data_IF_681938951779
#
_entry.id   IF_681938951779
#
_cell.length_a   1.000
_cell.length_b   1.000
_cell.length_c   1.000
_cell.angle_alpha   90.00
_cell.angle_beta   90.00
_cell.angle_gamma   90.00
#
_symmetry.space_group_name_H-M   'P 1'
#
loop_
_entity.id
_entity.type
_entity.pdbx_description
1 polymer ?
#
# COMPACT_ATOMS: atom_id res chain seq x y z
N UNK A 1 26.55 82.75 32.25
CA UNK A 1 25.62 82.39 31.18
C UNK A 1 25.66 80.46 30.62
N UNK A 2 25.57 79.52 30.95
CA UNK A 2 25.88 78.20 31.01
C UNK A 2 24.75 77.95 29.93
N UNK A 3 24.70 77.11 28.76
CA UNK A 3 23.91 76.64 28.30
C UNK A 3 23.98 75.17 28.24
N UNK A 4 22.76 75.07 28.69
CA UNK A 4 22.25 73.79 28.62
C UNK A 4 21.63 72.70 27.45
N UNK A 5 22.63 71.82 27.59
CA UNK A 5 22.63 70.47 26.78
C UNK A 5 21.18 69.55 26.83
N UNK A 6 20.55 69.67 25.72
CA UNK A 6 19.44 69.06 25.51
C UNK A 6 19.64 67.40 25.34
N UNK A 7 19.28 66.47 26.17
CA UNK A 7 19.75 65.28 25.90
C UNK A 7 18.29 64.72 25.03
N UNK A 8 18.62 63.99 23.56
CA UNK A 8 17.79 63.77 22.98
C UNK A 8 17.62 61.81 23.11
N UNK A 9 16.69 61.70 23.82
CA UNK A 9 16.42 60.18 24.00
C UNK A 9 15.76 59.30 22.41
N UNK A 10 16.98 58.75 21.90
CA UNK A 10 16.44 58.24 20.84
C UNK A 10 15.45 56.59 21.36
N UNK A 11 14.41 56.48 20.87
CA UNK A 11 14.11 54.92 21.42
C UNK A 11 13.91 54.35 20.22
N UNK A 12 14.61 53.18 20.72
CA UNK A 12 15.13 52.44 19.74
C UNK A 12 13.75 51.27 19.87
N UNK A 13 13.21 51.38 18.67
CA UNK A 13 12.15 50.34 18.51
C UNK A 13 12.68 49.11 18.06
N UNK A 14 13.06 47.97 19.04
CA UNK A 14 12.86 46.54 19.19
C UNK A 14 12.22 45.56 18.48
N UNK A 15 12.34 45.83 17.07
CA UNK A 15 11.48 44.54 16.87
C UNK A 15 12.03 43.15 16.88
N UNK A 16 11.33 42.59 18.20
CA UNK A 16 11.18 41.05 18.09
C UNK A 16 10.87 40.47 16.83
N UNK A 17 11.37 39.75 15.78
CA UNK A 17 10.99 38.85 14.94
C UNK A 17 10.44 37.77 15.50
N UNK A 18 9.43 37.65 16.30
CA UNK A 18 8.79 36.14 16.33
C UNK A 18 8.40 35.16 15.10
N UNK A 19 10.23 34.53 14.71
CA UNK A 19 10.06 33.53 13.97
C UNK A 19 8.94 32.31 14.73
N UNK A 20 7.87 32.31 14.11
CA UNK A 20 7.14 31.11 13.84
C UNK A 20 7.36 29.57 13.56
N UNK A 21 8.28 28.85 14.74
CA UNK A 21 8.29 27.41 13.90
C UNK A 21 7.08 26.76 13.66
N UNK A 22 6.52 26.84 12.40
CA UNK A 22 5.84 25.81 11.91
C UNK A 22 5.99 24.52 12.65
N UNK A 23 5.34 23.95 13.53
CA UNK A 23 5.98 22.52 13.30
C UNK A 23 5.27 21.86 12.50
N UNK A 24 5.52 21.72 11.58
CA UNK A 24 5.11 20.79 10.82
C UNK A 24 5.10 19.55 11.20
N UNK A 25 3.38 18.91 11.51
CA UNK A 25 3.52 17.55 11.59
C UNK A 25 4.07 16.36 11.13
N UNK A 26 4.87 15.96 11.89
CA UNK A 26 5.77 14.77 11.05
C UNK A 26 4.69 14.11 10.91
N UNK A 27 4.82 13.41 9.83
CA UNK A 27 3.63 12.31 9.22
C UNK A 27 4.17 11.22 10.32
N UNK A 28 3.45 10.84 10.74
CA UNK A 28 3.14 9.45 11.60
C UNK A 28 3.74 8.42 10.89
N UNK A 29 4.85 7.86 11.27
CA UNK A 29 5.19 6.59 10.97
C UNK A 29 3.98 5.86 10.91
N UNK A 30 3.56 5.16 9.56
CA UNK A 30 2.47 3.96 9.92
C UNK A 30 3.12 2.88 9.98
N UNK A 31 2.05 2.03 11.05
CA UNK A 31 2.32 1.06 12.34
C UNK A 31 1.30 -0.20 10.74
N UNK A 32 1.96 -1.41 10.36
CA UNK A 32 1.51 -1.98 9.27
C UNK A 32 0.47 -3.35 10.93
N UNK A 33 -0.27 -3.29 11.10
CA UNK A 33 -0.57 -5.04 11.66
C UNK A 33 -1.52 -5.48 10.77
N UNK A 34 -1.06 -7.38 11.16
CA UNK A 34 -1.64 -7.95 10.18
C UNK A 34 -2.76 -8.29 11.04
N UNK A 35 -3.78 -9.13 10.61
CA UNK A 35 -4.90 -9.99 11.48
C UNK A 35 -4.18 -11.27 12.34
N UNK A 36 -3.54 -11.31 12.96
CA UNK A 36 -2.83 -12.18 13.67
C UNK A 36 -2.34 -12.81 12.49
N UNK A 37 -1.79 -14.30 12.79
CA UNK A 37 -1.23 -15.24 11.99
C UNK A 37 -2.31 -15.52 10.64
N UNK A 38 -2.02 -15.01 9.53
CA UNK A 38 -2.96 -15.62 8.18
C UNK A 38 -2.76 -17.06 8.11
N UNK A 39 -4.25 -17.70 7.72
CA UNK A 39 -4.15 -18.88 6.73
C UNK A 39 -3.34 -18.79 5.75
N UNK A 40 -3.93 -17.68 4.74
CA UNK A 40 -3.04 -17.80 3.14
C UNK A 40 -1.79 -16.68 3.43
N UNK A 41 -0.76 -17.09 2.48
CA UNK A 41 0.50 -16.21 2.30
C UNK A 41 0.51 -14.69 2.23
N UNK A 42 0.89 -14.63 3.14
CA UNK A 42 0.82 -12.88 3.54
C UNK A 42 2.67 -12.85 3.64
N UNK A 43 2.95 -11.49 2.96
CA UNK A 43 4.59 -11.04 2.98
C UNK A 43 4.45 -9.77 3.58
N UNK A 44 5.16 -9.72 4.68
CA UNK A 44 5.36 -8.31 5.35
C UNK A 44 6.61 -7.59 5.10
N UNK A 45 7.33 -6.15 5.56
CA UNK A 45 7.93 -5.61 5.52
C UNK A 45 7.95 -4.78 6.54
N UNK A 46 8.85 -5.06 7.63
CA UNK A 46 9.26 -3.96 8.86
C UNK A 46 10.14 -2.79 8.23
N UNK A 47 10.38 -1.71 7.97
CA UNK A 47 11.34 -0.59 7.43
C UNK A 47 12.04 -0.63 8.14
N UNK A 48 11.51 -0.24 10.03
CA UNK A 48 12.40 0.47 11.20
C UNK A 48 13.49 -1.00 11.45
N UNK A 49 12.86 -2.08 10.98
CA UNK A 49 13.74 -3.55 11.97
C UNK A 49 14.50 -4.00 10.61
N UNK A 50 14.53 -3.65 9.30
CA UNK A 50 14.93 -4.19 8.15
C UNK A 50 14.96 -5.71 8.27
N UNK A 51 13.36 -6.17 8.49
CA UNK A 51 13.18 -7.27 8.13
C UNK A 51 12.06 -7.99 7.24
N UNK A 52 12.15 -8.74 7.11
CA UNK A 52 10.82 -9.39 5.89
C UNK A 52 9.99 -10.80 6.45
N UNK A 53 8.78 -10.89 6.84
CA UNK A 53 7.91 -11.78 7.13
C UNK A 53 7.65 -12.67 5.96
N UNK A 54 7.17 -13.77 6.37
CA UNK A 54 6.81 -14.83 5.36
C UNK A 54 5.38 -14.76 6.13
N UNK A 55 4.07 -14.90 6.39
CA UNK A 55 3.09 -15.12 7.34
C UNK A 55 2.65 -16.89 6.08
N UNK A 56 2.36 -17.78 7.10
CA UNK A 56 0.88 -18.80 6.11
C UNK A 56 0.51 -19.51 6.95
N UNK A 57 -0.44 -20.15 7.10
CA UNK A 57 -1.30 -21.54 7.99
C UNK A 57 -0.92 -21.25 9.09
N UNK A 58 -1.09 -19.93 9.73
CA UNK A 58 -1.11 -19.97 11.08
C UNK A 58 0.62 -19.90 11.55
N UNK A 59 1.54 -19.37 11.04
CA UNK A 59 3.10 -19.78 11.15
C UNK A 59 3.33 -18.61 10.30
N UNK A 60 4.53 -17.89 10.98
CA UNK A 60 6.12 -16.85 10.56
C UNK A 60 6.91 -17.30 10.53
N UNK A 61 7.76 -16.93 9.31
CA UNK A 61 9.32 -16.96 9.36
C UNK A 61 9.85 -15.36 8.68
N UNK A 62 10.86 -15.51 9.61
CA UNK A 62 11.70 -13.86 9.19
C UNK A 62 12.92 -13.90 8.93
N UNK A 63 13.01 -12.93 8.30
CA UNK A 63 14.76 -12.77 7.25
C UNK A 63 15.31 -11.12 7.48
N UNK A 64 16.25 -11.48 7.16
CA UNK A 64 16.78 -9.76 7.26
C UNK A 64 16.52 -9.67 5.41
N UNK A 65 15.97 -8.20 5.90
CA UNK A 65 16.12 -7.89 3.98
C UNK A 65 16.79 -5.79 4.30
N UNK A 66 17.02 -5.53 3.36
CA UNK A 66 17.23 -4.13 3.06
C UNK A 66 16.32 -3.49 2.36
N UNK A 67 15.92 -1.79 2.87
CA UNK A 67 14.63 -1.11 1.51
C UNK A 67 15.32 0.41 1.44
N UNK A 68 15.15 1.20 0.91
CA UNK A 68 15.30 1.96 0.52
C UNK A 68 16.19 2.82 1.81
N UNK A 69 16.77 3.87 0.62
CA UNK A 69 18.57 4.51 1.65
C UNK A 69 17.76 5.63 2.19
N UNK A 70 16.56 6.47 1.89
CA UNK A 70 15.79 7.57 2.52
C UNK A 70 14.79 6.96 3.20
N UNK A 71 14.64 7.21 4.76
CA UNK A 71 13.29 6.90 5.43
C UNK A 71 11.89 7.36 5.08
N UNK A 72 10.76 6.87 5.49
CA UNK A 72 9.52 7.44 5.33
C UNK A 72 9.15 6.82 3.86
N UNK A 73 7.79 7.09 3.63
CA UNK A 73 7.00 6.44 3.04
C UNK A 73 7.51 7.47 1.48
N UNK A 74 7.32 6.59 0.58
CA UNK A 74 7.48 6.88 -0.80
C UNK A 74 6.55 7.64 -1.47
N UNK A 75 7.00 9.14 -2.14
CA UNK A 75 6.00 10.23 -2.66
C UNK A 75 6.37 10.29 -4.23
N UNK A 76 7.62 10.09 -4.29
CA UNK A 76 7.94 10.30 -6.09
C UNK A 76 8.99 9.59 -6.64
N UNK A 77 9.50 9.59 -7.99
CA UNK A 77 10.74 9.06 -8.57
C UNK A 77 11.80 9.60 -7.97
N UNK A 78 12.71 8.93 -7.69
CA UNK A 78 14.19 8.96 -7.42
C UNK A 78 14.10 9.38 -5.96
N UNK A 79 13.43 9.04 -5.24
CA UNK A 79 13.46 9.51 -4.03
C UNK A 79 14.16 8.55 -2.97
N UNK A 80 14.51 7.85 -3.40
CA UNK A 80 15.42 6.54 -2.71
C UNK A 80 14.12 6.07 -1.62
N UNK A 81 12.85 6.33 -1.55
CA UNK A 81 12.21 5.65 -0.39
C UNK A 81 11.69 4.20 -1.03
N UNK A 82 11.20 3.47 -0.08
CA UNK A 82 10.30 2.01 0.15
C UNK A 82 9.18 2.39 0.13
N UNK A 83 8.12 2.73 -0.46
CA UNK A 83 6.41 2.56 -0.25
C UNK A 83 5.86 2.02 1.10
N UNK A 84 4.95 2.40 1.68
CA UNK A 84 4.01 2.49 2.60
C UNK A 84 3.07 1.71 1.86
N UNK A 85 2.28 0.70 2.31
CA UNK A 85 1.01 0.31 2.20
C UNK A 85 0.88 -1.01 2.15
N UNK A 86 -0.43 -1.55 1.33
CA UNK A 86 -0.62 -3.38 0.64
C UNK A 86 -0.60 -3.00 -1.06
N UNK A 87 0.31 -4.27 -0.88
CA UNK A 87 0.94 -4.10 -2.31
C UNK A 87 0.49 -5.63 -3.12
N UNK A 88 0.69 -6.00 -4.03
CA UNK A 88 0.26 -7.47 -4.55
C UNK A 88 1.29 -7.69 -5.62
N UNK A 89 1.81 -9.06 -5.38
CA UNK A 89 3.19 -9.71 -6.36
C UNK A 89 2.25 -9.42 -8.02
N UNK A 90 2.54 -8.90 -9.08
CA UNK A 90 1.88 -8.98 -10.44
C UNK A 90 2.58 -9.92 -11.19
N UNK A 91 3.80 -10.12 -11.06
CA UNK A 91 4.78 -11.15 -11.77
C UNK A 91 5.91 -12.06 -10.82
N UNK A 92 6.25 -12.54 -11.34
CA UNK A 92 7.75 -13.18 -11.27
C UNK A 92 8.55 -13.04 -12.43
N UNK A 93 10.14 -12.44 -12.46
CA UNK A 93 10.58 -12.25 -13.53
C UNK A 93 12.00 -12.58 -13.09
N UNK A 94 12.52 -13.63 -13.91
CA UNK A 94 13.42 -14.10 -14.21
C UNK A 94 14.30 -13.91 -15.41
N UNK A 95 14.27 -13.06 -16.23
CA UNK A 95 14.64 -13.14 -17.64
C UNK A 95 15.45 -11.19 -17.72
N UNK A 96 16.40 -11.87 -18.36
CA UNK A 96 17.73 -10.69 -18.09
C UNK A 96 17.73 -9.37 -16.78
N UNK A 97 17.72 -10.25 -16.29
CA UNK A 97 18.46 -9.37 -14.98
C UNK A 97 19.61 -9.73 -14.86
N UNK A 98 20.35 -8.61 -14.27
CA UNK A 98 21.81 -8.65 -13.80
C UNK A 98 21.78 -9.60 -12.21
N UNK A 99 22.43 -10.42 -12.38
CA UNK A 99 22.94 -11.21 -11.11
C UNK A 99 23.25 -10.58 -9.92
N UNK A 100 24.06 -9.98 -10.15
CA UNK A 100 24.81 -8.88 -9.21
C UNK A 100 23.68 -7.91 -8.25
N UNK A 101 22.88 -7.29 -9.10
CA UNK A 101 21.73 -6.06 -8.98
C UNK A 101 20.52 -7.11 -8.53
N UNK A 102 20.04 -8.24 -9.10
CA UNK A 102 19.08 -8.76 -8.80
C UNK A 102 18.63 -10.14 -8.11
N UNK A 103 20.31 -10.79 -8.00
CA UNK A 103 20.45 -11.89 -7.68
C UNK A 103 19.57 -13.13 -8.48
N UNK A 104 19.11 -13.40 -9.95
CA UNK A 104 18.62 -14.09 -10.95
C UNK A 104 16.87 -14.33 -10.83
N UNK A 105 16.01 -13.34 -9.54
CA UNK A 105 14.78 -12.93 -10.00
C UNK A 105 14.39 -12.07 -8.84
N UNK A 106 13.08 -11.47 -10.01
CA UNK A 106 12.38 -10.47 -9.08
C UNK A 106 11.08 -10.90 -8.94
N UNK A 107 10.39 -10.28 -7.88
CA UNK A 107 8.73 -10.35 -7.25
C UNK A 107 8.59 -8.92 -7.95
N UNK A 108 7.80 -8.20 -8.76
CA UNK A 108 7.11 -7.47 -8.95
C UNK A 108 6.18 -6.79 -8.53
N UNK A 109 6.04 -5.66 -7.63
CA UNK A 109 4.78 -5.36 -6.98
C UNK A 109 3.98 -4.58 -7.61
N UNK A 110 2.53 -4.10 -7.82
CA UNK A 110 1.92 -2.73 -8.33
C UNK A 110 1.91 -1.68 -7.76
N UNK A 111 2.93 -1.23 -7.21
CA UNK A 111 3.07 0.16 -6.94
C UNK A 111 3.31 1.31 -8.29
N UNK A 112 2.57 1.98 -8.41
CA UNK A 112 1.84 2.49 -7.28
C UNK A 112 0.54 2.26 -7.70
N UNK A 113 -0.50 2.06 -6.04
CA UNK A 113 -1.73 1.06 -6.06
C UNK A 113 -2.73 2.56 -6.52
N UNK A 114 -3.70 2.12 -6.76
CA UNK A 114 -4.94 3.13 -6.99
C UNK A 114 -5.05 4.03 -5.65
N UNK A 115 -4.80 3.75 -4.76
CA UNK A 115 -4.60 5.14 -3.44
C UNK A 115 -3.20 5.90 -3.07
N UNK A 116 -2.54 5.45 -3.64
CA UNK A 116 -1.41 5.81 -4.23
C UNK A 116 -1.62 6.94 -5.39
N UNK A 117 -2.10 6.36 -6.59
CA UNK A 117 -1.83 7.45 -7.46
C UNK A 117 -2.98 8.94 -7.04
N UNK A 118 -4.40 8.26 -6.34
CA UNK A 118 -5.01 9.25 -5.64
C UNK A 118 -4.42 10.13 -5.33
N UNK A 119 -3.32 10.08 -4.11
CA UNK A 119 -2.55 10.82 -3.98
C UNK A 119 -1.63 11.39 -4.33
N UNK A 120 -1.00 11.20 -5.65
CA UNK A 120 -0.43 11.86 -6.73
C UNK A 120 1.23 11.64 -6.27
N UNK A 121 1.07 10.09 -5.96
CA UNK A 121 2.58 9.49 -5.34
C UNK A 121 3.41 8.93 -7.21
N UNK A 122 4.28 9.04 -7.71
CA UNK A 122 4.91 8.55 -8.54
C UNK A 122 6.19 7.55 -8.25
N UNK A 123 6.25 7.16 -10.07
CA UNK A 123 7.36 6.27 -9.95
C UNK A 123 6.86 4.83 -10.12
N UNK A 124 7.53 3.98 -10.19
CA UNK A 124 7.24 2.67 -10.36
C UNK A 124 8.39 1.83 -10.01
N UNK A 125 8.31 0.23 -10.29
CA UNK A 125 9.76 -0.64 -10.20
C UNK A 125 9.77 -1.10 -8.73
N UNK A 126 9.23 -1.11 -7.79
CA UNK A 126 9.40 -1.82 -6.42
C UNK A 126 9.28 -3.32 -6.85
N UNK A 127 10.33 -3.16 -6.16
CA UNK A 127 10.14 -5.29 -6.54
C UNK A 127 10.72 -5.86 -5.35
N UNK A 128 10.59 -7.08 -4.83
CA UNK A 128 11.32 -7.77 -3.79
C UNK A 128 12.14 -8.88 -4.83
N UNK A 129 13.57 -9.00 -4.41
CA UNK A 129 14.69 -9.93 -5.08
C UNK A 129 15.94 -9.85 -4.53
N UNK A 130 16.71 -10.68 -4.46
CA UNK A 130 18.11 -10.60 -4.05
C UNK A 130 18.91 -9.92 -4.69
N UNK A 131 20.28 -10.20 -4.04
CA UNK A 131 21.32 -9.36 -4.78
C UNK A 131 22.19 -10.75 -4.98
N UNK A 132 23.87 -10.38 -5.57
CA UNK A 132 24.85 -11.46 -6.35
C UNK A 132 25.58 -11.26 -4.63
N UNK A 133 25.45 -10.40 -4.06
CA UNK A 133 26.39 -9.73 -2.87
C UNK A 133 25.24 -10.12 -1.17
N UNK A 134 26.11 -9.87 0.08
CA UNK A 134 25.39 -9.63 1.21
C UNK A 134 24.89 -8.09 0.96
N UNK A 135 23.62 -8.66 1.99
CA UNK A 135 23.20 -7.08 1.85
C UNK A 135 23.20 -6.53 3.22
N UNK A 136 23.57 -5.16 3.03
CA UNK A 136 23.77 -4.02 4.41
C UNK A 136 22.00 -3.29 4.43
N UNK A 137 21.42 -3.20 5.67
CA UNK A 137 20.50 -2.03 6.05
C UNK A 137 20.75 -0.65 5.23
N UNK A 138 19.32 -0.29 4.78
CA UNK A 138 19.03 0.84 4.15
C UNK A 138 20.16 1.07 2.51
N UNK A 139 20.54 0.15 2.02
CA UNK A 139 21.13 0.04 0.66
C UNK A 139 20.18 0.14 -0.77
N UNK A 140 19.10 0.04 -0.91
CA UNK A 140 17.98 -0.05 -1.98
C UNK A 140 17.74 1.44 -2.53
N UNK A 141 17.70 0.97 -3.62
CA UNK A 141 16.72 2.54 -4.18
C UNK A 141 15.75 2.66 -4.58
N UNK A 142 14.58 1.76 -3.34
CA UNK A 142 13.27 1.74 -2.89
C UNK A 142 12.70 0.20 -2.73
N UNK A 143 13.00 -1.12 -3.31
CA UNK A 143 12.99 -2.05 -3.24
C UNK A 143 13.16 -2.37 -2.49
N UNK A 144 12.66 -3.96 -1.79
CA UNK A 144 12.86 -4.91 -0.74
C UNK A 144 13.77 -6.13 -1.22
N UNK A 145 15.07 -6.01 -0.39
CA UNK A 145 16.30 -6.86 -0.89
C UNK A 145 16.63 -7.90 0.04
N UNK A 146 16.59 -9.35 -0.28
CA UNK A 146 17.04 -10.17 0.84
C UNK A 146 18.32 -10.94 0.53
N UNK A 147 18.79 -11.52 1.28
CA UNK A 147 19.84 -12.31 0.59
C UNK A 147 19.43 -13.73 -0.43
N UNK A 148 20.25 -14.10 -0.67
CA UNK A 148 20.00 -15.08 -2.01
C UNK A 148 19.26 -16.56 -1.47
N UNK A 149 19.81 -17.02 -0.40
CA UNK A 149 19.78 -18.14 0.27
C UNK A 149 18.08 -17.79 0.58
N UNK A 150 17.71 -16.39 1.46
CA UNK A 150 16.43 -16.53 1.95
C UNK A 150 15.16 -16.07 0.72
N UNK A 151 15.73 -15.21 -0.53
CA UNK A 151 15.12 -15.20 -1.49
C UNK A 151 14.54 -16.89 -2.06
N UNK A 152 15.31 -17.64 -2.21
CA UNK A 152 15.22 -19.01 -2.59
C UNK A 152 14.26 -19.78 -2.04
N UNK A 153 14.48 -19.44 -0.48
CA UNK A 153 13.30 -20.14 0.25
C UNK A 153 11.45 -19.37 0.13
N UNK A 154 11.66 -18.04 0.17
CA UNK A 154 10.61 -17.47 0.40
C UNK A 154 9.89 -17.52 -0.78
N UNK A 155 10.82 -17.18 -2.30
CA UNK A 155 10.28 -16.81 -3.75
C UNK A 155 9.15 -17.77 -4.45
N UNK A 156 9.18 -19.49 -4.01
CA UNK A 156 8.20 -20.29 -4.18
C UNK A 156 6.86 -19.92 -3.86
N UNK A 157 7.09 -19.13 -2.68
CA UNK A 157 5.29 -18.58 -2.04
C UNK A 157 4.70 -17.08 -2.48
N UNK A 158 5.66 -16.16 -3.13
CA UNK A 158 5.55 -14.61 -3.62
C UNK A 158 4.48 -15.28 -4.89
N UNK A 159 3.43 -16.04 -4.71
CA UNK A 159 3.01 -16.58 -6.17
C UNK A 159 2.38 -14.98 -6.58
N UNK A 160 1.69 -14.30 -8.02
CA UNK A 160 0.69 -13.89 -8.18
C UNK A 160 -0.34 -13.76 -7.34
N UNK A 161 -0.64 -12.30 -7.35
CA UNK A 161 -1.46 -12.08 -6.24
C UNK A 161 -1.42 -11.94 -4.53
N UNK A 162 -0.01 -12.66 -4.60
CA UNK A 162 0.35 -12.50 -3.12
C UNK A 162 0.09 -11.15 -2.47
N UNK A 163 -0.13 -10.91 -1.34
CA UNK A 163 -0.49 -9.76 -0.45
C UNK A 163 1.26 -9.30 0.20
N UNK A 164 1.92 -8.30 0.11
CA UNK A 164 2.75 -7.52 0.64
C UNK A 164 2.65 -6.34 1.25
N UNK A 165 2.63 -6.38 2.51
CA UNK A 165 2.54 -5.20 3.45
C UNK A 165 3.82 -4.77 3.58
N UNK A 166 3.70 -3.32 3.46
CA UNK A 166 4.94 -2.53 3.59
C UNK A 166 4.79 -1.40 4.74
N UNK A 167 5.25 -1.40 6.05
CA UNK A 167 5.06 -0.51 6.55
C UNK A 167 6.61 -0.20 7.55
N UNK A 168 6.78 1.36 7.96
CA UNK A 168 7.48 1.64 9.12
C UNK A 168 7.66 0.58 9.69
N UNK A 169 7.17 0.06 10.83
CA UNK A 169 6.54 -1.09 11.57
C UNK A 169 5.96 -2.18 11.31
N UNK A 170 5.73 -3.31 11.46
CA UNK A 170 4.81 -4.70 11.23
C UNK A 170 4.73 -5.15 12.56
N UNK A 171 3.35 -4.94 13.26
CA UNK A 171 2.51 -6.02 14.15
C UNK A 171 2.07 -6.64 13.67
N UNK A 172 2.13 -8.30 14.43
CA UNK A 172 0.87 -9.21 14.44
C UNK A 172 0.21 -9.23 15.78
N UNK A 173 -1.30 -8.38 15.67
CA UNK A 173 -2.04 -7.96 16.53
C UNK A 173 -3.37 -8.79 15.80
N UNK A 174 -4.26 -8.95 16.98
CA UNK A 174 -5.97 -9.10 16.89
C UNK A 174 -6.29 -8.54 15.14
N UNK A 175 -7.39 -8.33 14.95
CA UNK A 175 -8.07 -8.02 13.65
C UNK A 175 -8.72 -6.92 14.26
N UNK A 176 -8.05 -5.26 13.50
CA UNK A 176 -9.02 -4.36 13.28
C UNK A 176 -10.10 -4.59 13.26
N UNK A 177 -11.12 -3.56 13.79
CA UNK A 177 -12.38 -3.20 12.94
C UNK A 177 -12.83 -2.84 12.13
N UNK A 178 -11.58 -1.95 11.61
CA UNK A 178 -11.66 -1.50 9.85
C UNK A 178 -11.47 -2.50 9.07
N UNK A 179 -11.05 -3.72 9.18
CA UNK A 179 -10.91 -4.57 8.52
C UNK A 179 -12.17 -5.37 8.30
N UNK A 180 -12.69 -5.52 9.64
CA UNK A 180 -13.56 -6.41 9.70
C UNK A 180 -14.80 -5.74 8.86
N UNK A 181 -15.29 -4.20 9.48
CA UNK A 181 -15.92 -3.61 8.47
C UNK A 181 -15.86 -3.30 7.04
N UNK A 182 -14.80 -3.16 6.62
CA UNK A 182 -14.52 -3.63 4.99
C UNK A 182 -14.88 -4.86 4.24
N UNK A 183 -14.46 -6.01 5.50
CA UNK A 183 -15.26 -7.30 4.54
C UNK A 183 -16.62 -7.46 4.64
N UNK A 184 -17.45 -6.67 5.84
CA UNK A 184 -18.75 -6.68 5.70
C UNK A 184 -19.35 -5.66 4.54
N UNK A 185 -19.07 -4.35 4.15
CA UNK A 185 -19.45 -3.35 3.72
C UNK A 185 -18.78 -4.11 1.78
N UNK A 186 -17.90 -4.84 1.56
CA UNK A 186 -17.68 -5.89 0.48
C UNK A 186 -18.87 -6.58 0.34
N UNK A 187 -19.00 -7.63 1.09
CA UNK A 187 -19.97 -8.38 0.60
C UNK A 187 -21.62 -7.76 0.64
N UNK A 188 -22.18 -7.28 1.08
CA UNK A 188 -22.98 -6.24 0.67
C UNK A 188 -22.66 -5.84 -0.66
N UNK A 189 -21.87 -4.86 -0.96
CA UNK A 189 -21.73 -4.62 -2.42
C UNK A 189 -21.14 -5.20 -3.23
N UNK A 190 -20.98 -6.72 -3.10
CA UNK A 190 -21.22 -7.98 -3.79
C UNK A 190 -22.76 -8.06 -3.93
N UNK A 191 -23.78 -8.58 -3.25
CA UNK A 191 -25.07 -8.86 -3.35
C UNK A 191 -25.65 -7.56 -4.13
N UNK A 192 -25.32 -5.97 -3.85
CA UNK A 192 -26.04 -5.07 -4.49
C UNK A 192 -25.88 -5.22 -6.06
N UNK A 193 -24.26 -5.16 -6.43
CA UNK A 193 -23.67 -5.30 -7.38
C UNK A 193 -24.84 -6.80 -8.59
N UNK A 194 -24.82 -7.99 -7.84
CA UNK A 194 -25.71 -8.89 -8.38
C UNK A 194 -26.99 -8.93 -8.75
N UNK A 195 -27.54 -7.96 -7.74
CA UNK A 195 -29.07 -7.21 -8.42
C UNK A 195 -28.77 -6.33 -8.93
N UNK A 196 -27.85 -5.64 -9.62
CA UNK A 196 -27.67 -4.63 -10.80
C UNK A 196 -27.69 -3.15 -9.75
N UNK A 197 -27.66 -2.96 -8.48
CA UNK A 197 -28.11 -1.83 -7.69
C UNK A 197 -26.86 -1.68 -7.39
N UNK A 198 -25.55 -1.62 -8.10
CA UNK A 198 -23.95 -1.36 -7.40
C UNK A 198 -23.95 -0.23 -7.74
N UNK A 199 -23.54 -0.03 -6.48
CA UNK A 199 -22.85 2.09 -7.10
C UNK A 199 -23.01 2.83 -5.82
N UNK A 200 -24.44 3.17 -5.37
CA UNK A 200 -25.24 4.02 -4.38
C UNK A 200 -24.67 3.09 -3.24
N UNK A 201 -23.82 4.30 -1.96
CA UNK A 201 -23.92 4.20 -0.81
C UNK A 201 -22.56 3.31 -0.68
N UNK A 202 -21.96 2.62 -1.64
CA UNK A 202 -20.87 2.12 -1.99
C UNK A 202 -19.05 2.75 -2.27
N UNK A 203 -19.60 3.71 -3.26
CA UNK A 203 -18.82 4.13 -4.20
C UNK A 203 -18.63 5.67 -3.22
N UNK A 204 -17.59 6.26 -3.40
CA UNK A 204 -17.15 7.62 -3.15
C UNK A 204 -17.41 8.56 -4.23
N UNK A 205 -18.57 9.66 -4.08
CA UNK A 205 -19.35 10.62 -4.78
C UNK A 205 -18.35 10.65 -5.86
N UNK A 206 -17.03 11.49 -5.61
CA UNK A 206 -16.44 12.25 -6.38
C UNK A 206 -15.62 10.90 -7.46
N UNK A 207 -15.50 9.85 -6.97
CA UNK A 207 -15.11 8.42 -7.82
C UNK A 207 -16.16 7.70 -8.57
N UNK A 208 -17.33 8.20 -8.62
CA UNK A 208 -18.80 7.32 -8.79
C UNK A 208 -18.55 7.30 -10.64
N UNK A 209 -18.33 8.38 -11.27
CA UNK A 209 -18.75 8.64 -12.99
C UNK A 209 -17.15 7.48 -13.43
N UNK A 210 -16.47 7.52 -12.97
CA UNK A 210 -15.03 6.45 -13.16
C UNK A 210 -15.30 5.15 -13.10
N UNK A 211 -15.50 4.73 -11.99
CA UNK A 211 -15.93 3.16 -11.33
C UNK A 211 -17.14 2.65 -12.24
N UNK A 212 -18.14 3.69 -12.17
CA UNK A 212 -19.28 3.25 -13.10
C UNK A 212 -19.34 2.77 -14.46
N UNK A 213 -18.42 3.45 -15.19
CA UNK A 213 -18.07 3.44 -16.73
C UNK A 213 -17.42 1.44 -16.50
N UNK A 214 -16.62 1.45 -15.32
CA UNK A 214 -16.13 -0.17 -15.57
C UNK A 214 -17.18 -1.23 -15.25
N UNK A 215 -17.77 -1.03 -14.43
CA UNK A 215 -18.78 -1.86 -13.94
C UNK A 215 -20.60 -1.79 -14.95
N UNK A 216 -20.41 -1.06 -15.87
CA UNK A 216 -21.55 -1.17 -16.76
C UNK A 216 -20.90 -1.94 -18.05
N UNK A 217 -19.70 -2.23 -18.10
CA UNK A 217 -19.06 -3.13 -18.96
C UNK A 217 -19.75 -4.86 -18.74
N UNK A 218 -19.69 -4.62 -17.64
CA UNK A 218 -20.27 -5.72 -16.39
C UNK A 218 -21.62 -6.78 -16.33
N UNK A 219 -22.65 -5.50 -16.80
CA UNK A 219 -23.74 -5.93 -16.43
C UNK A 219 -24.37 -7.12 -16.91
N UNK A 220 -23.97 -7.77 -18.08
CA UNK A 220 -24.55 -8.96 -18.54
C UNK A 220 -24.47 -10.32 -18.53
N UNK A 221 -23.71 -10.13 -17.09
CA UNK A 221 -23.01 -11.96 -17.23
C UNK A 221 -22.70 -12.39 -15.63
N UNK A 222 -23.07 -13.66 -15.78
CA UNK A 222 -23.28 -14.37 -14.35
C UNK A 222 -21.83 -14.49 -13.69
N UNK A 223 -21.70 -13.80 -12.87
CA UNK A 223 -20.88 -13.95 -11.79
C UNK A 223 -20.54 -14.65 -10.61
N UNK A 224 -19.66 -14.95 -10.09
CA UNK A 224 -19.40 -16.05 -8.88
C UNK A 224 -17.98 -15.62 -8.26
N UNK A 225 -18.28 -15.45 -6.79
CA UNK A 225 -17.33 -14.66 -5.94
C UNK A 225 -16.76 -15.57 -5.09
N UNK A 226 -15.19 -15.15 -4.86
CA UNK A 226 -14.91 -16.69 -3.88
C UNK A 226 -14.69 -15.85 -2.67
N UNK A 227 -14.21 -15.88 -1.66
CA UNK A 227 -14.08 -15.73 -0.21
C UNK A 227 -13.79 -14.11 -0.03
N UNK A 228 -14.14 -13.61 0.70
CA UNK A 228 -13.73 -12.03 1.15
C UNK A 228 -12.02 -11.99 2.32
N UNK A 229 -11.24 -11.04 1.46
CA UNK A 229 -10.23 -10.80 2.32
C UNK A 229 -10.07 -9.28 2.06
N UNK A 230 -9.37 -9.32 3.63
CA UNK A 230 -8.94 -7.66 3.63
C UNK A 230 -7.82 -7.26 4.66
N UNK A 231 -6.70 -6.53 3.64
CA UNK A 231 -5.60 -5.90 4.85
C UNK A 231 -5.98 -4.31 4.92
N UNK A 232 -5.39 -3.86 6.05
CA UNK A 232 -5.04 -2.07 6.13
C UNK A 232 -4.02 -1.73 5.55
N UNK A 233 -3.87 -0.80 4.52
CA UNK A 233 -3.13 0.13 4.29
C UNK A 233 -2.84 1.26 5.10
N UNK A 234 -2.11 2.46 4.95
CA UNK A 234 -2.01 3.84 5.42
C UNK A 234 -2.80 4.57 4.99
N UNK A 235 -4.04 4.47 5.85
CA UNK A 235 -5.46 5.63 6.12
C UNK A 235 -6.51 4.66 4.85
N UNK A 236 -6.33 3.66 4.27
CA UNK A 236 -6.94 2.83 3.86
C UNK A 236 -7.42 1.04 3.72
N UNK A 237 -8.06 0.65 3.31
CA UNK A 237 -8.29 -0.73 3.53
C UNK A 237 -8.61 -0.96 2.00
N UNK A 238 -7.89 -2.54 1.45
CA UNK A 238 -7.80 -3.17 0.36
C UNK A 238 -8.44 -4.48 1.15
N UNK A 239 -9.93 -4.55 0.16
CA UNK A 239 -10.54 -5.58 -0.06
C UNK A 239 -10.29 -6.44 -1.27
N UNK A 240 -10.10 -7.71 -1.19
CA UNK A 240 -9.99 -8.54 -2.58
C UNK A 240 -10.76 -10.16 -2.50
N UNK A 241 -11.13 -10.67 -3.70
CA UNK A 241 -11.61 -11.38 -3.93
C UNK A 241 -11.62 -12.50 -5.36
N UNK A 242 -11.34 -13.36 -5.64
CA UNK A 242 -11.87 -14.09 -6.55
C UNK A 242 -13.59 -13.57 -7.31
N UNK A 243 -13.34 -13.74 -8.70
CA UNK A 243 -13.70 -13.37 -9.48
C UNK A 243 -13.99 -13.96 -10.89
N UNK A 244 -15.36 -15.10 -11.57
CA UNK A 244 -15.79 -15.76 -12.38
C UNK A 244 -16.47 -15.09 -12.87
N UNK A 245 -16.73 -14.52 -14.26
CA UNK A 245 -17.64 -13.87 -14.86
C UNK A 245 -17.79 -14.97 -16.39
N UNK A 246 -19.18 -14.98 -16.51
CA UNK A 246 -19.35 -16.16 -17.59
C UNK A 246 -20.63 -15.66 -18.47
N UNK A 247 -19.90 -15.02 -19.98
CA UNK A 247 -20.88 -14.46 -20.59
C UNK A 247 -21.56 -15.54 -21.20
N UNK A 248 -23.30 -15.08 -21.90
CA UNK A 248 -23.86 -15.81 -22.27
C UNK A 248 -23.27 -16.44 -23.60
N UNK A 249 -22.72 -16.22 -24.45
CA UNK A 249 -21.50 -17.02 -25.42
C UNK A 249 -21.04 -17.74 -24.87
N UNK A 250 -20.62 -18.78 -23.46
CA UNK A 250 -20.14 -19.29 -22.98
C UNK A 250 -18.68 -18.87 -22.93
N UNK A 251 -18.03 -17.56 -23.22
CA UNK A 251 -16.99 -17.28 -22.59
C UNK A 251 -16.84 -17.03 -20.89
N UNK A 252 -15.87 -17.32 -20.42
CA UNK A 252 -15.46 -17.35 -19.12
C UNK A 252 -14.51 -16.63 -18.41
N UNK A 253 -14.08 -15.74 -18.10
CA UNK A 253 -13.59 -14.78 -17.40
C UNK A 253 -13.19 -15.12 -15.38
N UNK A 254 -11.97 -15.18 -15.53
CA UNK A 254 -11.51 -15.55 -13.42
C UNK A 254 -10.41 -14.61 -13.35
N UNK A 255 -10.44 -13.39 -12.64
CA UNK A 255 -9.47 -12.71 -12.04
C UNK A 255 -10.02 -12.90 -10.60
N UNK A 256 -9.08 -11.58 -10.06
CA UNK A 256 -8.81 -11.00 -8.45
C UNK A 256 -9.37 -9.48 -9.21
N UNK A 257 -10.94 -9.51 -8.17
CA UNK A 257 -10.76 -7.68 -7.95
C UNK A 257 -10.63 -7.34 -6.37
N UNK A 258 -10.18 -6.19 -6.53
CA UNK A 258 -9.44 -5.37 -5.36
C UNK A 258 -10.07 -4.21 -5.46
N UNK A 259 -10.96 -3.45 -4.35
CA UNK A 259 -11.80 -2.86 -3.61
C UNK A 259 -10.31 -1.95 -2.60
N UNK A 260 -10.60 -0.70 -2.76
CA UNK A 260 -9.68 0.16 -1.91
C UNK A 260 -10.80 1.17 -1.43
N UNK A 261 -11.29 1.25 -0.31
CA UNK A 261 -11.81 1.67 0.57
C UNK A 261 -11.02 2.90 1.40
N UNK A 262 -11.06 3.64 1.84
CA UNK A 262 -11.16 5.23 2.76
C UNK A 262 -12.20 5.56 3.38
N UNK A 263 -12.44 5.73 4.57
CA UNK A 263 -13.34 6.25 5.29
C UNK A 263 -13.72 7.87 4.97
N UNK A 264 -14.70 8.18 5.14
CA UNK A 264 -15.43 9.02 4.85
C UNK A 264 -15.46 9.90 5.78
N UNK A 265 -16.07 11.67 5.58
CA UNK A 265 -16.18 12.53 6.75
C UNK A 265 -17.27 11.88 7.38
N UNK A 266 -18.29 11.26 6.66
CA UNK A 266 -19.54 10.73 7.69
C UNK A 266 -19.31 9.64 8.55
N UNK A 267 -17.81 9.01 8.53
CA UNK A 267 -17.32 7.82 8.93
C UNK A 267 -17.48 6.76 8.29
N UNK A 268 -18.54 6.38 7.17
CA UNK A 268 -18.55 5.13 6.28
C UNK A 268 -17.74 4.96 5.20
N UNK A 269 -17.07 3.71 5.41
CA UNK A 269 -16.16 3.47 4.35
C UNK A 269 -16.47 2.83 3.01
N UNK A 270 -16.12 3.90 1.84
CA UNK A 270 -16.24 3.49 0.60
C UNK A 270 -15.02 3.78 -0.05
N UNK A 271 -15.68 2.84 -1.49
CA UNK A 271 -14.86 3.03 -2.64
C UNK A 271 -13.81 4.03 -3.54
N UNK A 272 -13.09 4.23 -3.24
CA UNK A 272 -12.36 5.73 -3.83
C UNK A 272 -11.13 4.79 -5.00
N UNK A 273 -11.34 3.19 -5.12
CA UNK A 273 -10.64 2.81 -6.42
C UNK A 273 -10.57 0.75 -6.38
N UNK A 274 -10.79 1.06 -7.40
CA UNK A 274 -10.63 -0.62 -8.31
C UNK A 274 -9.35 -0.91 -8.80
N UNK A 275 -9.05 -2.39 -8.44
CA UNK A 275 -8.20 -2.73 -9.76
C UNK A 275 -8.56 -4.45 -10.32
N UNK A 276 -8.33 -4.41 -11.24
CA UNK A 276 -8.52 -6.28 -11.69
C UNK A 276 -6.85 -7.00 -11.80
N UNK A 277 -6.82 -8.22 -11.78
CA UNK A 277 -5.74 -8.89 -11.69
C UNK A 277 -6.44 -10.49 -12.32
N UNK A 278 -5.95 -10.89 -13.42
CA UNK A 278 -5.95 -11.81 -14.12
C UNK A 278 -5.02 -13.18 -13.51
#
# INVERSE_FOLDING_TARGET
>A
MPFECVSMRVWGCTALLLAGLMCVPEARAWEAVTDGLPEQTVAAVDKSRQRFFLMEKGKSRDYLCTTGQAQGDKQVRGDLKTPEGVYFVVRKRTERLDFEEYGGEAYILDYPNPVDRLRGKTGSGIWVHSRGRAITPFESRGCVVLNLKDIAEVGPELKRGTPVLIGERVEIAPRKDAVREVEERTRGWRAAWRRGEAGDGFIAPERAASIRKVERQEKRVRVTFGPVRALEGPGYVVSWFAQRTASPDGGAEMGVRRLYWEKQGDGEYRIVGMAWAD
#
